data_IF_974939913116
#
_entry.id   IF_974939913116
#
_cell.length_a   1.000
_cell.length_b   1.000
_cell.length_c   1.000
_cell.angle_alpha   90.00
_cell.angle_beta   90.00
_cell.angle_gamma   90.00
#
_symmetry.space_group_name_H-M   'P 1'
#
loop_
_entity.id
_entity.type
_entity.pdbx_description
1 polymer ?
#
# COMPACT_ATOMS: atom_id res chain seq x y z
N UNK A 1 -5.34 26.83 -2.28
CA UNK A 1 -6.94 26.76 -1.52
C UNK A 1 -7.30 25.40 -0.65
N UNK A 2 -6.08 24.37 -0.27
CA UNK A 2 -6.59 23.31 0.57
C UNK A 2 -7.98 21.93 -0.44
N UNK A 3 -7.54 22.27 -1.73
CA UNK A 3 -8.62 21.71 -2.48
C UNK A 3 -7.83 20.38 -3.32
N UNK A 4 -6.64 21.32 -3.69
CA UNK A 4 -5.61 20.32 -4.77
C UNK A 4 -4.45 19.77 -3.99
N UNK A 5 -4.17 18.81 -3.76
CA UNK A 5 -2.95 18.20 -3.01
C UNK A 5 -2.33 17.58 -4.14
N UNK A 6 -0.86 17.55 -4.06
CA UNK A 6 0.21 17.24 -5.03
C UNK A 6 1.48 16.67 -4.24
N UNK A 7 1.65 15.61 -4.38
CA UNK A 7 2.60 14.73 -4.22
C UNK A 7 3.80 13.96 -5.48
N UNK A 8 4.95 14.66 -4.84
CA UNK A 8 6.53 14.38 -5.54
C UNK A 8 6.71 13.23 -4.97
N UNK A 9 6.64 12.23 -5.85
CA UNK A 9 7.65 11.00 -5.81
C UNK A 9 9.03 11.33 -6.07
N UNK A 10 10.27 10.48 -4.73
CA UNK A 10 11.19 10.26 -4.69
C UNK A 10 11.73 9.39 -6.02
N UNK A 11 13.02 9.88 -6.63
CA UNK A 11 13.71 9.69 -7.34
C UNK A 11 14.03 8.22 -7.00
N UNK A 12 14.07 7.18 -8.22
CA UNK A 12 14.50 5.52 -8.03
C UNK A 12 13.38 4.60 -7.15
N UNK A 13 12.40 4.93 -6.76
CA UNK A 13 11.57 3.96 -6.36
C UNK A 13 11.45 3.08 -6.99
N UNK A 14 10.87 1.82 -5.99
CA UNK A 14 11.42 0.65 -6.80
C UNK A 14 10.36 -0.58 -5.69
N UNK A 15 9.62 -1.01 -6.38
CA UNK A 15 9.00 -2.29 -5.58
C UNK A 15 10.14 -3.25 -5.34
N UNK A 16 9.91 -4.72 -4.36
CA UNK A 16 10.59 -5.31 -4.01
C UNK A 16 11.12 -6.50 -5.28
N UNK A 17 10.39 -6.40 -6.55
CA UNK A 17 10.70 -7.24 -7.34
C UNK A 17 11.80 -6.17 -8.52
N UNK A 18 12.23 -5.26 -8.07
CA UNK A 18 13.15 -4.35 -8.71
C UNK A 18 12.49 -3.35 -9.72
N UNK A 19 11.41 -3.97 -10.01
CA UNK A 19 10.07 -3.06 -10.90
C UNK A 19 9.97 -1.36 -10.43
N UNK A 20 10.05 -0.39 -11.29
CA UNK A 20 9.69 0.86 -11.06
C UNK A 20 8.32 1.20 -10.11
N UNK A 21 8.24 1.58 -9.17
CA UNK A 21 7.47 2.73 -8.61
C UNK A 21 6.95 3.37 -9.32
N UNK A 22 5.58 4.04 -9.36
CA UNK A 22 5.45 5.48 -10.15
C UNK A 22 4.19 5.88 -9.49
N UNK A 23 3.77 6.83 -10.19
CA UNK A 23 2.34 7.64 -9.51
C UNK A 23 1.17 6.81 -9.80
N UNK A 24 0.93 6.41 -11.18
CA UNK A 24 0.27 5.06 -11.66
C UNK A 24 -0.37 4.30 -10.73
N UNK A 25 0.83 4.06 -9.63
CA UNK A 25 0.49 2.47 -8.65
C UNK A 25 -0.57 3.02 -7.62
N UNK A 26 -0.21 4.42 -7.02
CA UNK A 26 -0.94 5.62 -6.14
C UNK A 26 -2.20 5.64 -6.78
N UNK A 27 -2.50 6.09 -8.12
CA UNK A 27 -3.99 6.27 -9.03
C UNK A 27 -4.51 4.30 -8.75
N UNK A 28 -4.08 3.97 -8.98
CA UNK A 28 -4.60 2.23 -9.54
C UNK A 28 -5.15 1.97 -7.73
N UNK A 29 -3.92 2.34 -6.93
CA UNK A 29 -4.29 1.67 -5.44
C UNK A 29 -5.64 2.62 -5.18
N UNK A 30 -5.67 3.73 -4.92
CA UNK A 30 -6.93 4.58 -4.42
C UNK A 30 -7.80 4.27 -5.02
N UNK A 31 -8.30 4.38 -6.50
CA UNK A 31 -9.38 3.73 -7.11
C UNK A 31 -9.80 2.47 -6.81
N UNK A 32 -8.46 1.45 -6.51
CA UNK A 32 -9.25 -0.14 -5.91
C UNK A 32 -9.44 -0.10 -4.79
N UNK A 33 -9.46 1.14 -3.59
CA UNK A 33 -9.90 0.93 -2.48
C UNK A 33 -11.41 1.65 -2.48
N UNK A 34 -11.81 2.32 -3.21
CA UNK A 34 -12.87 2.57 -3.94
C UNK A 34 -14.03 1.63 -4.50
N UNK A 35 -13.65 0.33 -4.80
CA UNK A 35 -14.00 -0.44 -5.47
C UNK A 35 -14.87 -1.10 -4.90
N UNK A 36 -16.09 -1.45 -5.10
CA UNK A 36 -17.49 -1.71 -4.22
C UNK A 36 -16.99 -3.38 -4.07
N UNK A 37 -16.10 -4.00 -5.05
CA UNK A 37 -15.75 -5.60 -5.05
C UNK A 37 -15.02 -5.93 -4.09
N UNK A 38 -13.96 -4.91 -3.91
CA UNK A 38 -12.30 -4.76 -2.98
C UNK A 38 -13.65 -4.44 -1.52
N UNK A 39 -14.45 -3.93 -1.17
CA UNK A 39 -15.17 -3.82 -0.14
C UNK A 39 -14.15 -3.00 1.00
N UNK A 40 -13.42 -2.53 0.91
CA UNK A 40 -12.29 -1.86 1.86
C UNK A 40 -13.01 -1.40 2.96
N UNK A 41 -12.80 -1.58 4.31
CA UNK A 41 -13.70 -1.11 4.88
C UNK A 41 -13.57 -0.06 5.87
N UNK A 42 -12.17 0.79 4.95
CA UNK A 42 -11.73 1.91 5.31
C UNK A 42 -12.21 3.43 4.63
N UNK A 43 -12.51 2.56 3.43
CA UNK A 43 -12.77 3.50 2.26
C UNK A 43 -13.44 5.02 2.44
N UNK A 44 -14.35 4.78 2.98
CA UNK A 44 -14.81 6.18 3.20
C UNK A 44 -14.40 7.11 4.11
N UNK A 45 -13.30 6.39 4.97
CA UNK A 45 -12.30 6.76 6.56
C UNK A 45 -11.85 7.90 5.40
N UNK A 46 -11.09 7.47 4.50
CA UNK A 46 -9.92 7.65 4.25
C UNK A 46 -10.05 8.70 2.84
N UNK A 47 -10.98 8.47 2.21
CA UNK A 47 -11.41 8.94 0.84
C UNK A 47 -12.65 9.53 0.53
N UNK A 48 -13.68 9.82 1.69
CA UNK A 48 -14.57 10.12 1.69
C UNK A 48 -14.59 11.42 1.11
N UNK A 49 -13.53 12.63 1.38
CA UNK A 49 -13.72 13.89 1.32
C UNK A 49 -13.22 13.73 -0.28
N UNK A 50 -12.03 12.93 -1.23
CA UNK A 50 -11.79 13.32 -2.59
C UNK A 50 -13.08 13.12 -3.23
N UNK A 51 -12.75 14.14 -4.55
CA UNK A 51 -13.89 14.44 -4.89
C UNK A 51 -14.09 13.22 -6.16
N UNK A 52 -15.49 12.64 -6.31
CA UNK A 52 -15.56 11.59 -7.25
C UNK A 52 -16.23 10.53 -5.63
N UNK A 53 -15.83 10.51 -4.75
CA UNK A 53 -16.24 9.00 -4.01
C UNK A 53 -17.25 8.24 -4.00
N UNK A 54 -18.38 9.21 -3.96
CA UNK A 54 -19.68 8.82 -4.07
C UNK A 54 -19.89 7.73 -5.16
N UNK A 55 -19.54 8.40 -6.27
CA UNK A 55 -19.27 7.73 -7.59
C UNK A 55 -18.46 6.24 -7.79
N UNK A 56 -17.23 6.72 -7.60
CA UNK A 56 -16.62 5.53 -7.47
C UNK A 56 -16.89 4.37 -6.61
N UNK A 57 -17.46 4.46 -5.13
CA UNK A 57 -18.28 3.40 -4.46
C UNK A 57 -19.42 2.89 -5.67
N UNK A 58 -19.92 3.59 -6.22
CA UNK A 58 -20.84 3.39 -7.15
C UNK A 58 -20.58 2.36 -8.28
N UNK A 59 -19.23 2.40 -8.54
CA UNK A 59 -18.59 1.41 -9.46
C UNK A 59 -18.05 2.08 -10.82
N UNK A 60 -18.12 3.58 -10.68
CA UNK A 60 -17.19 4.24 -11.86
C UNK A 60 -15.87 5.28 -10.96
N UNK A 61 -14.86 3.93 -11.08
CA UNK A 61 -13.57 4.12 -10.43
C UNK A 61 -13.33 5.31 -10.90
N UNK A 62 -13.25 5.64 -12.46
CA UNK A 62 -12.63 6.91 -13.21
C UNK A 62 -12.95 8.18 -12.63
N UNK A 63 -14.36 8.38 -12.21
CA UNK A 63 -14.66 9.73 -11.17
C UNK A 63 -13.77 10.01 -9.92
N UNK A 64 -13.06 9.12 -9.57
CA UNK A 64 -12.26 9.77 -8.61
C UNK A 64 -11.51 10.16 -8.59
N UNK A 65 -11.40 11.57 -8.12
CA UNK A 65 -10.56 12.64 -8.90
C UNK A 65 -9.43 12.78 -7.94
N UNK A 66 -8.19 11.50 -8.62
CA UNK A 66 -6.72 10.95 -8.54
C UNK A 66 -6.38 10.97 -9.93
N UNK A 67 -5.40 11.52 -9.98
CA UNK A 67 -4.28 11.76 -11.50
C UNK A 67 -3.04 11.14 -11.01
N UNK A 68 -1.91 11.14 -12.18
CA UNK A 68 -0.75 11.07 -12.81
C UNK A 68 -0.18 12.07 -13.95
N UNK A 69 0.02 12.93 -13.55
CA UNK A 69 0.19 13.66 -14.87
C UNK A 69 1.53 13.43 -15.55
N UNK A 70 2.11 12.64 -14.20
CA UNK A 70 3.69 12.24 -14.64
C UNK A 70 4.20 10.93 -13.84
N UNK A 71 4.93 10.13 -14.43
CA UNK A 71 5.45 9.11 -13.10
C UNK A 71 5.94 9.20 -12.29
N UNK A 72 5.97 10.40 -11.83
CA UNK A 72 6.63 11.26 -10.67
C UNK A 72 5.75 11.82 -9.65
N UNK A 73 4.11 12.21 -10.28
CA UNK A 73 3.12 13.21 -9.96
C UNK A 73 2.29 12.73 -9.33
N UNK A 74 1.78 12.61 -8.14
CA UNK A 74 0.66 12.34 -8.15
C UNK A 74 -0.35 13.65 -7.29
N UNK A 75 -1.52 13.57 -8.37
CA UNK A 75 -2.29 14.63 -7.94
C UNK A 75 -3.70 14.21 -7.38
N UNK A 76 -4.20 14.72 -6.39
CA UNK A 76 -5.55 14.67 -5.79
C UNK A 76 -6.42 15.81 -5.63
N UNK A 77 -7.63 15.69 -5.86
CA UNK A 77 -8.63 16.96 -5.58
C UNK A 77 -9.41 16.60 -4.78
N UNK A 78 -9.99 17.34 -3.90
CA UNK A 78 -11.01 17.28 -2.53
C UNK A 78 -12.01 17.85 -2.92
N UNK A 79 -13.23 16.83 -2.11
CA UNK A 79 -14.66 18.15 -2.65
C UNK A 79 -14.70 19.50 -1.43
N UNK A 80 -13.67 18.94 -0.13
CA UNK A 80 -13.98 20.55 0.70
C UNK A 80 -12.46 20.53 1.27
N UNK A 81 -12.43 21.58 1.64
CA UNK A 81 -10.52 21.86 2.47
C UNK A 81 -10.11 20.58 4.03
N UNK A 82 -9.34 19.95 3.84
CA UNK A 82 -9.34 19.00 4.75
C UNK A 82 -7.32 19.28 4.87
N UNK A 83 -7.37 19.84 6.18
CA UNK A 83 -6.08 20.27 6.89
C UNK A 83 -5.22 19.06 7.32
N UNK A 84 -5.79 18.17 7.72
CA UNK A 84 -4.97 16.73 8.13
C UNK A 84 -4.87 15.93 6.72
N UNK A 85 -5.31 16.34 5.52
CA UNK A 85 -5.29 14.64 4.42
C UNK A 85 -3.90 14.60 4.03
N UNK A 86 -2.84 15.11 4.18
CA UNK A 86 -1.91 14.73 4.50
C UNK A 86 -1.45 13.17 4.98
N UNK A 87 -1.82 13.47 6.81
CA UNK A 87 -1.79 12.32 7.70
C UNK A 87 -2.60 11.12 7.40
N UNK A 88 -3.90 11.42 6.57
CA UNK A 88 -4.57 10.98 6.01
C UNK A 88 -4.33 9.49 5.06
N UNK A 89 -3.33 10.13 3.80
CA UNK A 89 -2.75 9.95 2.73
C UNK A 89 -1.48 9.14 2.90
N UNK A 90 -1.22 9.03 4.80
CA UNK A 90 -0.13 8.15 4.98
C UNK A 90 -0.93 7.03 6.08
N UNK A 91 -2.01 6.74 5.38
CA UNK A 91 -3.07 5.95 6.32
C UNK A 91 -2.20 4.50 5.71
N UNK A 92 -2.29 3.42 6.37
CA UNK A 92 -2.14 1.65 5.45
C UNK A 92 -2.59 1.22 4.79
N UNK A 93 -4.14 1.79 4.47
CA UNK A 93 -5.23 1.52 3.37
C UNK A 93 -4.87 1.75 2.15
N UNK A 94 -4.27 3.19 2.37
CA UNK A 94 -3.84 4.09 0.98
C UNK A 94 -2.50 4.15 0.73
N UNK A 95 -1.88 3.28 1.03
CA UNK A 95 0.04 2.44 0.87
C UNK A 95 -0.22 1.67 -1.15
N UNK A 96 0.26 2.15 -1.39
CA UNK A 96 0.22 1.63 -3.05
C UNK A 96 0.85 0.06 -3.05
N UNK A 97 -0.28 -0.77 -4.21
CA UNK A 97 -0.52 -1.75 -4.25
C UNK A 97 0.29 -2.30 -5.80
N UNK A 98 0.93 -3.28 -6.19
CA UNK A 98 1.83 -3.45 -7.38
C UNK A 98 0.03 -3.94 -8.14
N UNK A 99 -0.25 -2.81 -9.56
CA UNK A 99 -0.97 -3.54 -10.25
C UNK A 99 -0.78 -4.92 -11.19
N UNK A 100 0.08 -4.89 -11.57
CA UNK A 100 0.33 -6.17 -12.26
C UNK A 100 0.07 -7.44 -11.37
N UNK A 101 0.67 -6.94 -9.95
CA UNK A 101 0.84 -8.37 -9.13
C UNK A 101 -0.76 -8.77 -8.52
N UNK A 102 -1.42 -7.80 -8.72
CA UNK A 102 -2.56 -8.11 -7.90
C UNK A 102 -3.95 -8.44 -9.74
N UNK A 103 -3.32 -7.96 -10.42
CA UNK A 103 -3.99 -8.57 -11.63
C UNK A 103 -4.10 -9.66 -12.04
N UNK A 104 -2.66 -9.87 -12.07
CA UNK A 104 -2.02 -11.65 -12.11
C UNK A 104 -2.97 -12.67 -11.17
N UNK A 105 -3.24 -12.52 -9.93
CA UNK A 105 -3.45 -13.08 -9.03
C UNK A 105 -4.59 -13.00 -8.34
N UNK A 106 -5.49 -11.86 -8.70
CA UNK A 106 -6.98 -11.70 -7.61
C UNK A 106 -6.61 -11.44 -6.84
N UNK A 107 -7.59 -12.20 -5.84
CA UNK A 107 -7.74 -12.24 -4.31
C UNK A 107 -6.44 -12.66 -3.72
N UNK A 108 -5.64 -13.26 -4.39
CA UNK A 108 -4.30 -14.37 -3.80
C UNK A 108 -3.51 -13.72 -3.94
N UNK A 109 -3.42 -12.43 -4.36
CA UNK A 109 -1.67 -11.73 -4.61
C UNK A 109 -1.36 -11.38 -3.38
N UNK A 110 -2.18 -11.27 -1.80
CA UNK A 110 -1.64 -11.10 -0.71
C UNK A 110 -1.61 -12.65 0.09
N UNK A 111 -1.55 -13.34 -0.52
CA UNK A 111 -1.43 -14.86 0.66
C UNK A 111 -0.51 -15.83 0.33
N UNK A 112 0.68 -15.12 -0.17
CA UNK A 112 2.05 -16.33 -0.31
C UNK A 112 3.32 -15.16 -0.67
N UNK A 113 4.23 -15.31 -0.05
CA UNK A 113 5.18 -14.60 -0.57
C UNK A 113 5.66 -14.63 -1.39
N UNK A 114 5.77 -15.46 -2.84
CA UNK A 114 6.39 -14.70 -4.12
C UNK A 114 5.22 -14.51 -4.62
N UNK A 115 4.02 -13.84 -4.23
CA UNK A 115 3.09 -12.72 -5.05
C UNK A 115 2.88 -11.58 -4.01
N UNK A 116 3.34 -11.67 -2.68
CA UNK A 116 3.21 -10.50 -1.87
C UNK A 116 4.47 -9.60 -2.56
N UNK A 117 4.32 -8.34 -3.37
CA UNK A 117 5.14 -7.23 -3.83
C UNK A 117 4.84 -6.33 -3.03
N UNK A 118 6.17 -5.81 -2.47
CA UNK A 118 5.91 -4.54 -1.95
C UNK A 118 7.02 -3.32 -2.40
N UNK A 119 6.99 -2.47 -1.41
CA UNK A 119 7.61 -1.76 -1.54
C UNK A 119 8.26 -0.85 -0.23
N UNK A 120 8.65 -1.49 0.70
CA UNK A 120 9.38 -1.59 2.20
C UNK A 120 10.47 -1.80 2.41
N UNK A 121 10.82 -1.27 3.31
CA UNK A 121 12.86 -1.93 3.77
C UNK A 121 12.57 -3.46 4.22
N UNK A 122 11.32 -4.17 4.31
CA UNK A 122 11.43 -5.60 4.29
C UNK A 122 10.33 -6.05 3.39
N UNK A 123 11.22 -7.58 2.25
CA UNK A 123 10.16 -8.08 1.38
C UNK A 123 9.83 -9.80 2.58
N UNK A 124 8.24 -10.32 2.05
CA UNK A 124 8.43 -11.82 2.36
C UNK A 124 9.09 -13.10 1.78
N UNK A 125 9.97 -13.20 2.57
CA UNK A 125 10.82 -14.40 1.50
C UNK A 125 10.06 -16.04 1.97
N UNK A 126 9.33 -15.99 3.07
CA UNK A 126 8.81 -17.17 3.67
C UNK A 126 7.17 -16.79 4.09
N UNK A 127 6.07 -17.50 4.23
CA UNK A 127 5.18 -17.60 4.75
C UNK A 127 4.56 -18.92 4.77
N UNK A 128 4.94 -19.29 6.05
CA UNK A 128 4.47 -20.61 6.38
C UNK A 128 2.44 -20.03 7.20
N UNK A 129 1.75 -20.73 7.21
CA UNK A 129 0.76 -20.16 7.40
C UNK A 129 0.31 -21.39 9.25
N UNK A 130 -0.15 -20.24 10.02
CA UNK A 130 0.09 -21.00 11.43
C UNK A 130 1.62 -21.44 11.84
N UNK A 131 2.10 -20.76 11.46
CA UNK A 131 3.59 -21.42 12.13
C UNK A 131 4.64 -19.74 11.52
N UNK A 132 4.60 -19.58 10.97
CA UNK A 132 5.94 -17.97 10.84
C UNK A 132 5.73 -17.27 9.45
N UNK A 133 6.08 -16.18 9.56
CA UNK A 133 6.44 -14.86 8.23
C UNK A 133 8.08 -14.73 8.31
N UNK A 134 8.98 -15.10 7.12
CA UNK A 134 10.36 -14.38 7.22
C UNK A 134 10.16 -13.43 6.58
N UNK A 135 11.13 -11.86 6.51
CA UNK A 135 10.93 -11.13 5.81
C UNK A 135 12.77 -10.95 6.10
N UNK A 136 12.90 -10.38 4.70
CA UNK A 136 14.28 -10.70 4.05
C UNK A 136 14.64 -8.77 3.76
N UNK A 137 15.88 -7.85 4.08
CA UNK A 137 15.78 -6.44 3.68
C UNK A 137 15.73 -6.58 2.32
N UNK A 138 15.19 -5.55 2.16
CA UNK A 138 14.46 -5.47 0.56
C UNK A 138 16.11 -4.42 0.47
N UNK A 139 16.54 -4.56 -0.84
CA UNK A 139 17.94 -3.70 -1.37
C UNK A 139 17.41 -2.84 -2.32
N UNK A 140 15.65 -3.15 -3.34
CA UNK A 140 15.50 -1.79 -3.35
C UNK A 140 14.62 -1.11 -2.68
N UNK A 141 14.84 -0.76 -1.71
CA UNK A 141 14.05 0.01 -0.43
C UNK A 141 14.85 1.23 -0.70
N UNK A 142 13.82 2.10 -1.29
CA UNK A 142 14.50 4.40 -1.54
C UNK A 142 15.64 4.12 -0.35
N UNK A 143 15.28 3.79 1.15
CA UNK A 143 16.89 3.96 2.02
C UNK A 143 17.00 2.92 2.60
N UNK A 144 17.51 1.76 1.84
CA UNK A 144 18.07 0.59 2.35
C UNK A 144 19.31 0.79 3.06
N UNK A 145 20.58 1.88 2.65
CA UNK A 145 21.40 1.92 3.49
C UNK A 145 21.06 2.08 5.48
N UNK A 146 20.12 2.58 5.41
CA UNK A 146 19.99 3.26 7.16
C UNK A 146 19.14 1.78 7.52
N UNK A 147 18.73 0.77 6.92
CA UNK A 147 17.91 -0.57 7.48
C UNK A 147 19.26 -1.43 8.09
N UNK A 148 19.72 -1.38 8.93
CA UNK A 148 20.70 -2.56 9.44
C UNK A 148 20.58 -4.00 9.77
N UNK A 149 19.30 -4.25 10.28
CA UNK A 149 18.65 -5.42 10.36
C UNK A 149 18.73 -6.12 8.60
N UNK A 150 19.22 -7.55 8.73
CA UNK A 150 18.79 -8.12 7.40
C UNK A 150 17.96 -8.85 7.33
N UNK A 151 17.17 -9.19 8.20
CA UNK A 151 15.68 -10.31 8.52
C UNK A 151 14.88 -10.37 9.82
N UNK A 152 13.90 -10.14 9.12
CA UNK A 152 12.45 -10.78 10.39
C UNK A 152 12.15 -11.50 10.14
N UNK A 153 12.07 -12.48 11.42
CA UNK A 153 11.10 -13.41 11.54
C UNK A 153 9.84 -13.26 12.29
N UNK A 154 8.72 -13.37 11.73
CA UNK A 154 7.42 -13.50 12.75
C UNK A 154 7.23 -14.89 13.41
N UNK A 155 7.28 -15.57 14.52
CA UNK A 155 6.55 -16.68 14.83
C UNK A 155 5.12 -16.50 14.90
N UNK A 156 4.26 -17.14 14.98
CA UNK A 156 2.80 -17.11 15.03
C UNK A 156 2.45 -17.92 16.22
N UNK A 157 2.06 -17.32 17.37
CA UNK A 157 1.80 -18.20 18.35
C UNK A 157 0.35 -17.76 18.99
N UNK A 158 -0.29 -18.39 19.55
CA UNK A 158 -2.07 -18.24 20.22
C UNK A 158 -1.31 -18.31 21.95
N UNK A 159 -0.48 -18.61 21.69
CA UNK A 159 -0.96 -18.64 23.18
C UNK A 159 0.87 -17.65 23.95
N UNK A 160 0.03 -16.62 25.03
CA UNK A 160 0.98 -15.48 25.61
C UNK A 160 1.98 -16.28 25.92
N UNK A 161 1.89 -17.19 26.73
CA UNK A 161 2.48 -17.78 27.94
C UNK A 161 3.69 -18.47 26.95
N UNK A 162 3.66 -19.32 25.92
CA UNK A 162 4.60 -19.75 25.15
C UNK A 162 5.44 -18.84 24.32
N UNK A 163 4.48 -17.46 24.18
CA UNK A 163 4.95 -16.87 23.38
C UNK A 163 6.11 -15.84 24.01
N UNK A 164 5.82 -15.30 25.21
CA UNK A 164 7.11 -15.32 26.60
C UNK A 164 8.24 -16.47 26.87
N UNK A 165 8.12 -17.60 26.80
CA UNK A 165 8.85 -18.88 27.18
C UNK A 165 9.64 -18.54 26.28
N UNK A 166 9.15 -18.30 24.66
CA UNK A 166 10.50 -18.79 23.74
C UNK A 166 11.16 -17.42 23.54
N UNK A 167 10.78 -16.06 24.10
CA UNK A 167 11.77 -14.69 24.55
C UNK A 167 12.61 -14.89 25.63
N UNK A 168 12.20 -15.92 26.43
CA UNK A 168 13.40 -15.95 27.51
C UNK A 168 14.34 -17.26 27.05
#
# INVERSE_FOLDING_TARGET
>A
DGLTWTFHLRDGLKWSDGSDLTADDFVYSWKRVCDPVVAAPYAETVLGMVKGFDEAQAGDLDALAVSAPDAKTFVVELSNPCPYFESLAAFATLSPVQQATVEANGDAWATAAETYISNGPFYITEWVPGSHITMSKNPNYWNADAIKLGSIKFVLMEDSNAAYTAYQ
#
